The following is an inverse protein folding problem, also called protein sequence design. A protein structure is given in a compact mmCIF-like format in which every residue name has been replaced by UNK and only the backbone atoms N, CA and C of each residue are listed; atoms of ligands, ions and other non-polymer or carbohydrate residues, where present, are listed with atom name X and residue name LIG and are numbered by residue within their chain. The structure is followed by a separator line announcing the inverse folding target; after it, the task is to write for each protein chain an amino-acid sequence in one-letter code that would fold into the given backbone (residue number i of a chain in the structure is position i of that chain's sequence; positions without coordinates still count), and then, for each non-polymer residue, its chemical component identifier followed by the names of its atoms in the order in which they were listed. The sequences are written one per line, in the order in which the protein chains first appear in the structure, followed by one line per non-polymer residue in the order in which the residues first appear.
data_IF_720956484575
#
_entry.id   IF_720956484575
#
_cell.length_a   1.000
_cell.length_b   1.000
_cell.length_c   1.000
_cell.angle_alpha   90.00
_cell.angle_beta   90.00
_cell.angle_gamma   90.00
#
_symmetry.space_group_name_H-M   'P 1'
#
loop_
_entity.id
_entity.type
_entity.pdbx_description
1 polymer ?
#
# COMPACT_ATOMS: atom_id res chain seq x y z
N UNK A 1 11.85 -24.20 19.42
CA UNK A 1 11.56 -22.64 18.60
C UNK A 1 12.55 -21.70 19.03
N UNK A 2 13.33 -21.46 17.54
CA UNK A 2 14.28 -20.43 17.78
C UNK A 2 13.94 -19.16 17.07
N UNK A 3 14.28 -17.63 17.31
CA UNK A 3 14.10 -16.77 16.83
C UNK A 3 15.22 -16.07 16.99
N UNK A 4 15.57 -15.36 15.93
CA UNK A 4 16.41 -14.75 15.42
C UNK A 4 16.70 -13.88 13.92
N UNK A 5 17.46 -12.79 13.73
CA UNK A 5 17.53 -11.72 12.94
C UNK A 5 17.60 -13.02 11.54
N UNK A 6 17.12 -12.12 10.54
CA UNK A 6 17.43 -12.81 8.97
C UNK A 6 19.02 -13.15 8.39
N UNK A 7 19.12 -14.05 7.97
CA UNK A 7 19.98 -14.40 6.93
C UNK A 7 19.67 -14.44 5.41
N UNK A 8 20.67 -13.97 4.69
CA UNK A 8 20.91 -14.07 3.25
C UNK A 8 20.51 -14.93 2.56
N UNK A 9 20.36 -16.65 3.54
CA UNK A 9 19.61 -18.02 3.08
C UNK A 9 17.93 -17.90 3.54
N UNK A 10 17.54 -16.95 3.54
CA UNK A 10 16.39 -16.99 4.18
C UNK A 10 15.19 -16.81 3.16
N UNK A 11 15.61 -15.85 2.00
CA UNK A 11 14.23 -15.39 1.18
C UNK A 11 13.91 -16.58 0.70
N UNK A 12 14.36 -17.84 0.19
CA UNK A 12 13.40 -18.77 -0.02
C UNK A 12 12.58 -19.31 0.68
N UNK A 13 13.06 -19.49 2.07
CA UNK A 13 11.98 -20.10 2.98
C UNK A 13 10.56 -19.16 3.44
N UNK A 14 11.20 -17.26 3.31
CA UNK A 14 10.04 -16.53 3.54
C UNK A 14 8.92 -16.60 2.78
N UNK A 15 9.56 -16.37 1.60
CA UNK A 15 8.93 -16.89 0.57
C UNK A 15 7.85 -17.84 0.30
N UNK A 16 8.00 -19.14 0.42
CA UNK A 16 7.49 -20.49 1.26
C UNK A 16 6.09 -19.84 1.96
N UNK A 17 6.85 -19.41 2.59
CA UNK A 17 6.22 -19.02 4.32
C UNK A 17 4.91 -18.07 3.68
N UNK A 18 4.99 -16.96 2.97
CA UNK A 18 4.33 -15.82 2.42
C UNK A 18 2.88 -16.79 1.84
N UNK A 19 3.43 -18.15 0.93
CA UNK A 19 2.62 -18.78 -0.26
C UNK A 19 1.63 -19.48 0.56
N UNK A 20 2.16 -19.84 2.27
CA UNK A 20 1.66 -20.96 3.15
C UNK A 20 0.52 -19.96 3.48
N UNK A 21 0.94 -18.53 3.88
CA UNK A 21 0.38 -17.94 5.50
C UNK A 21 -1.49 -17.77 5.21
N UNK A 22 -2.05 -17.92 4.04
CA UNK A 22 -3.44 -18.14 3.22
C UNK A 22 -3.16 -17.00 3.70
N UNK A 23 -2.83 -15.23 3.18
CA UNK A 23 -2.77 -13.96 3.79
C UNK A 23 -4.02 -13.28 3.07
N UNK A 24 -5.03 -14.34 2.41
CA UNK A 24 -6.13 -13.61 1.82
C UNK A 24 -6.26 -12.61 0.63
N UNK A 25 -7.31 -11.97 0.23
CA UNK A 25 -7.44 -11.71 -1.36
C UNK A 25 -6.55 -10.63 -1.58
N UNK A 26 -6.29 -10.19 -0.59
CA UNK A 26 -5.55 -8.43 -1.09
C UNK A 26 -3.81 -9.03 -0.89
N UNK A 27 -3.23 -10.18 -0.76
CA UNK A 27 -1.84 -10.83 -1.04
C UNK A 27 -1.70 -10.75 -2.65
N UNK A 28 -0.78 -10.54 -3.40
CA UNK A 28 -0.66 -11.26 -4.16
C UNK A 28 -0.15 -12.89 -4.28
N UNK A 29 0.05 -13.59 -5.60
CA UNK A 29 0.10 -14.91 -5.68
C UNK A 29 1.28 -15.42 -6.95
N UNK A 30 2.04 -16.62 -6.77
CA UNK A 30 2.03 -16.94 -7.85
C UNK A 30 3.56 -16.42 -8.85
N UNK A 31 4.06 -15.48 -7.79
CA UNK A 31 5.16 -14.70 -8.12
C UNK A 31 6.81 -15.40 -7.78
N UNK A 32 7.61 -15.15 -8.02
CA UNK A 32 8.93 -15.82 -7.50
C UNK A 32 9.44 -15.19 -6.45
N UNK A 33 10.45 -15.89 -5.72
CA UNK A 33 11.44 -15.62 -4.75
C UNK A 33 11.93 -14.23 -5.16
N UNK A 34 12.68 -13.40 -6.57
CA UNK A 34 12.91 -12.42 -6.78
C UNK A 34 12.00 -11.21 -6.93
N UNK A 35 10.69 -11.26 -6.37
CA UNK A 35 9.82 -10.42 -6.86
C UNK A 35 9.71 -10.66 -4.76
N UNK A 36 9.40 -11.34 -4.38
CA UNK A 36 9.75 -11.38 -3.06
C UNK A 36 10.82 -10.31 -2.48
N UNK A 37 12.24 -10.72 -2.72
CA UNK A 37 13.01 -10.09 -2.34
C UNK A 37 12.90 -8.41 -2.69
N UNK A 38 12.62 -8.45 -4.45
CA UNK A 38 12.32 -6.63 -4.50
C UNK A 38 11.42 -5.64 -3.24
N UNK A 39 10.79 -6.47 -3.36
CA UNK A 39 9.44 -5.72 -2.14
C UNK A 39 9.91 -5.91 -0.56
N UNK A 40 10.37 -6.61 -0.53
CA UNK A 40 10.66 -7.04 1.14
C UNK A 40 11.88 -6.41 1.92
N UNK A 41 12.86 -7.15 1.16
CA UNK A 41 14.52 -6.99 1.36
C UNK A 41 15.05 -6.02 0.84
N UNK A 42 14.74 -5.77 -0.91
CA UNK A 42 15.78 -4.59 -1.34
C UNK A 42 15.79 -3.06 -1.12
N UNK A 43 14.92 -2.69 -0.35
CA UNK A 43 14.17 -1.18 -0.26
C UNK A 43 16.32 -1.08 0.73
N UNK A 44 16.40 0.40 0.22
CA UNK A 44 18.04 0.76 0.41
C UNK A 44 18.17 1.11 2.57
N UNK A 45 16.72 0.97 2.85
CA UNK A 45 16.79 1.50 4.57
C UNK A 45 15.99 -0.30 5.10
N UNK A 46 16.49 -1.11 4.86
CA UNK A 46 16.25 -2.68 5.02
C UNK A 46 16.91 -2.80 6.10
N UNK A 47 16.79 -3.29 7.27
CA UNK A 47 18.27 -3.42 8.63
C UNK A 47 17.65 -4.91 8.43
N UNK A 48 19.32 -6.28 8.67
CA UNK A 48 18.69 -7.02 8.53
C UNK A 48 17.90 -7.68 10.06
N UNK A 49 18.86 -6.69 10.96
CA UNK A 49 18.06 -7.28 12.89
C UNK A 49 16.42 -6.34 12.71
N UNK A 50 15.87 -5.84 11.92
CA UNK A 50 14.39 -5.53 11.67
C UNK A 50 13.74 -6.80 10.98
N UNK A 51 14.29 -7.42 10.94
CA UNK A 51 13.29 -9.21 10.14
C UNK A 51 13.87 -10.03 10.93
N UNK A 52 12.93 -10.36 12.18
CA UNK A 52 12.98 -11.16 12.34
C UNK A 52 12.07 -12.48 12.77
N UNK A 53 12.90 -13.97 12.47
CA UNK A 53 12.10 -15.11 11.98
C UNK A 53 12.18 -15.99 13.12
N UNK A 54 11.32 -16.91 13.20
CA UNK A 54 10.87 -17.69 13.92
C UNK A 54 11.27 -19.16 13.41
N UNK A 55 12.39 -19.80 13.92
CA UNK A 55 13.08 -21.45 13.40
C UNK A 55 11.88 -22.58 14.22
N UNK A 56 11.46 -23.88 13.60
CA UNK A 56 11.32 -24.73 14.57
C UNK A 56 12.41 -25.64 14.67
N UNK A 57 12.25 -27.17 15.52
CA UNK A 57 13.63 -27.81 15.47
C UNK A 57 14.32 -28.42 14.63
N UNK A 58 13.45 -28.37 13.14
CA UNK A 58 14.04 -28.48 12.03
C UNK A 58 14.73 -27.72 11.10
N UNK A 59 14.96 -26.10 11.57
CA UNK A 59 15.68 -25.50 10.78
C UNK A 59 14.85 -24.74 10.23
N UNK A 60 13.28 -25.17 9.95
CA UNK A 60 12.05 -24.32 9.05
C UNK A 60 11.57 -23.27 9.68
N UNK A 61 11.43 -21.79 8.92
CA UNK A 61 10.92 -20.97 8.74
C UNK A 61 9.59 -21.02 9.24
N UNK A 62 8.89 -20.84 10.48
CA UNK A 62 7.30 -20.84 10.48
C UNK A 62 6.54 -19.81 11.00
N UNK A 63 7.62 -18.97 11.08
CA UNK A 63 6.90 -17.38 11.11
C UNK A 63 7.85 -16.03 10.73
N UNK A 64 7.68 -14.87 10.68
CA UNK A 64 8.41 -13.61 10.76
C UNK A 64 7.81 -12.36 11.27
N UNK A 65 8.36 -11.52 11.54
CA UNK A 65 8.06 -9.81 11.73
C UNK A 65 8.96 -9.42 10.82
N UNK A 66 8.38 -8.17 10.40
CA UNK A 66 9.65 -7.54 9.96
C UNK A 66 9.18 -6.06 10.92
N UNK A 67 10.06 -5.30 11.01
CA UNK A 67 10.38 -4.49 12.11
C UNK A 67 11.12 -2.88 11.07
N UNK A 68 10.32 -1.55 11.22
CA UNK A 68 11.26 -0.40 10.39
C UNK A 68 10.59 0.55 11.05
N UNK A 69 11.10 1.67 9.89
CA UNK A 69 10.41 2.95 10.81
C UNK A 69 10.04 3.82 9.50
N UNK A 70 9.24 4.65 10.07
CA UNK A 70 7.76 5.66 9.14
C UNK A 70 9.34 6.59 8.61
N UNK A 71 8.66 6.80 7.19
CA UNK A 71 9.39 8.17 6.92
C UNK A 71 9.10 9.53 7.46
N UNK A 72 10.20 10.34 7.28
CA UNK A 72 9.72 12.13 8.02
C UNK A 72 8.50 12.39 6.88
N UNK A 73 8.22 13.82 7.60
CA UNK A 73 7.19 14.42 7.06
C UNK A 73 7.90 15.45 5.96
N UNK A 74 8.90 15.12 5.63
CA UNK A 74 9.69 15.80 4.22
C UNK A 74 10.06 14.40 3.43
N UNK A 75 9.64 13.59 3.75
CA UNK A 75 9.88 12.33 2.86
C UNK A 75 11.33 12.13 2.22
N UNK A 76 12.12 12.45 3.06
CA UNK A 76 14.27 12.81 2.77
C UNK A 76 14.54 11.54 3.29
N UNK A 77 14.18 11.09 4.83
CA UNK A 77 14.83 9.74 5.48
C UNK A 77 13.67 9.22 6.61
N UNK A 78 14.30 8.25 7.18
CA UNK A 78 13.37 7.47 8.17
C UNK A 78 13.22 8.21 9.33
N UNK A 79 12.35 8.54 10.33
CA UNK A 79 11.75 8.69 11.15
C UNK A 79 12.01 7.41 12.54
N UNK A 80 13.04 7.77 13.24
CA UNK A 80 13.58 6.65 14.02
C UNK A 80 12.92 6.61 15.12
N UNK A 81 11.84 7.76 15.64
CA UNK A 81 11.17 7.52 16.88
C UNK A 81 9.79 7.08 16.59
N UNK A 82 9.28 6.83 15.38
CA UNK A 82 8.70 5.88 15.00
C UNK A 82 8.63 4.34 13.92
N UNK A 83 8.44 3.66 14.93
CA UNK A 83 8.61 2.63 14.32
C UNK A 83 7.61 1.74 13.79
N UNK A 84 7.69 1.11 12.28
CA UNK A 84 6.68 0.64 11.96
C UNK A 84 6.84 -1.19 12.46
N UNK A 85 5.62 -2.22 12.46
CA UNK A 85 5.25 -3.47 11.88
C UNK A 85 5.10 -3.46 10.65
N UNK A 86 6.21 -3.65 9.57
CA UNK A 86 5.30 -3.89 8.07
C UNK A 86 5.01 -4.81 7.78
N UNK A 87 5.18 -6.36 8.05
CA UNK A 87 4.49 -7.67 8.17
C UNK A 87 4.78 -8.30 9.53
N UNK A 88 3.79 -9.33 9.60
CA UNK A 88 3.87 -10.41 10.89
C UNK A 88 2.71 -11.23 9.88
N UNK A 89 3.96 -12.52 10.20
CA UNK A 89 3.09 -13.97 9.76
C UNK A 89 3.39 -15.25 10.40
N UNK A 90 2.77 -15.87 10.54
CA UNK A 90 2.71 -17.14 11.43
C UNK A 90 2.11 -18.55 10.63
N UNK A 91 2.93 -19.33 10.24
CA UNK A 91 2.74 -20.58 9.31
C UNK A 91 1.21 -21.15 9.88
N UNK A 92 -0.03 -21.82 9.22
CA UNK A 92 -1.27 -21.38 9.78
C UNK A 92 -1.09 -22.22 10.90
N UNK A 93 -0.78 -23.93 10.54
CA UNK A 93 -0.41 -25.13 12.18
C UNK A 93 0.08 -24.45 13.21
N UNK A 94 0.84 -23.55 13.04
CA UNK A 94 2.13 -23.06 14.29
C UNK A 94 1.28 -21.89 14.51
N UNK A 95 0.10 -21.59 14.85
CA UNK A 95 -0.50 -20.54 15.12
C UNK A 95 -1.25 -21.08 16.36
N UNK A 96 -1.69 -19.92 17.55
CA UNK A 96 -2.26 -20.11 18.63
C UNK A 96 -0.83 -20.93 19.75
N UNK A 97 0.12 -20.87 19.35
CA UNK A 97 1.03 -21.63 20.23
C UNK A 97 2.01 -20.33 20.83
N UNK A 98 1.65 -19.13 20.39
CA UNK A 98 2.45 -17.63 21.28
C UNK A 98 3.69 -16.90 20.08
N UNK A 99 3.84 -17.62 18.81
CA UNK A 99 4.68 -17.31 18.09
C UNK A 99 4.80 -15.49 18.11
N UNK A 100 3.36 -15.52 17.25
CA UNK A 100 3.14 -14.29 16.64
C UNK A 100 3.43 -13.12 17.93
N UNK A 101 3.30 -13.28 19.22
CA UNK A 101 3.23 -12.38 20.49
C UNK A 101 4.61 -12.32 20.46
N UNK A 102 5.52 -13.57 20.50
CA UNK A 102 7.33 -13.47 20.95
C UNK A 102 7.96 -13.05 19.84
N UNK A 103 7.51 -12.67 18.32
CA UNK A 103 7.71 -12.06 17.40
C UNK A 103 7.52 -10.33 17.41
N UNK A 104 6.45 -10.12 17.60
CA UNK A 104 5.86 -8.92 18.33
C UNK A 104 6.97 -8.60 19.48
N UNK A 105 7.37 -8.97 20.49
CA UNK A 105 8.11 -8.45 21.38
C UNK A 105 9.41 -8.91 21.16
N UNK A 106 10.38 -9.46 20.42
CA UNK A 106 11.31 -9.08 19.68
C UNK A 106 11.61 -7.67 18.53
N UNK A 107 10.42 -7.95 17.53
CA UNK A 107 10.87 -6.82 17.05
C UNK A 107 10.14 -5.17 18.05
N UNK A 108 9.53 -5.12 18.60
CA UNK A 108 9.62 -3.54 19.93
C UNK A 108 10.92 -3.69 20.39
N UNK A 109 11.37 -4.47 20.78
CA UNK A 109 12.87 -4.56 21.43
C UNK A 109 13.77 -4.00 20.49
N UNK A 110 13.89 -4.44 19.23
CA UNK A 110 15.20 -3.73 18.14
C UNK A 110 14.18 -2.23 17.80
N UNK A 111 12.95 -1.91 17.90
CA UNK A 111 12.29 -0.62 17.44
C UNK A 111 12.73 0.57 18.75
N UNK A 112 12.81 -0.16 19.99
CA UNK A 112 13.31 0.95 20.98
C UNK A 112 14.48 0.55 21.23
N UNK A 113 15.85 -0.53 20.82
CA UNK A 113 17.05 -0.28 20.64
C UNK A 113 17.65 0.97 19.78
N UNK A 114 16.58 0.85 18.88
CA UNK A 114 17.09 1.84 17.50
C UNK A 114 16.54 3.28 17.65
N UNK A 115 15.66 3.53 18.75
CA UNK A 115 15.39 4.93 19.75
C UNK A 115 13.47 5.02 18.93
N UNK A 116 12.91 4.36 18.94
CA UNK A 116 11.67 4.01 18.54
C UNK A 116 10.95 4.07 19.90
N UNK A 117 9.77 5.18 20.01
CA UNK A 117 8.63 5.97 20.88
C UNK A 117 7.77 4.97 20.78
N UNK A 118 7.22 5.33 19.11
CA UNK A 118 6.03 4.58 19.58
C UNK A 118 6.27 3.07 18.08
N UNK A 119 5.04 2.24 18.40
CA UNK A 119 4.98 1.17 17.07
C UNK A 119 3.76 1.72 16.45
N UNK A 120 3.68 1.52 15.02
CA UNK A 120 2.59 1.41 14.35
C UNK A 120 2.58 0.32 13.55
N UNK A 121 1.86 -0.79 13.86
CA UNK A 121 1.48 -1.89 13.03
C UNK A 121 0.34 -1.99 11.87
N UNK A 122 1.04 -2.36 10.40
CA UNK A 122 0.78 -1.88 9.02
C UNK A 122 1.28 -0.48 8.37
N UNK A 123 2.03 0.32 9.71
CA UNK A 123 2.63 1.09 9.02
C UNK A 123 1.76 2.15 8.73
N UNK A 124 0.25 2.27 7.92
CA UNK A 124 -0.61 3.07 7.46
C UNK A 124 -0.08 4.07 5.86
N UNK A 125 -0.77 4.15 5.52
CA UNK A 125 -1.12 5.15 4.29
C UNK A 125 0.40 5.82 4.02
N UNK A 126 1.12 5.84 2.83
CA UNK A 126 2.37 6.72 2.81
C UNK A 126 3.15 6.21 3.67
N UNK A 127 2.80 5.67 4.77
CA UNK A 127 4.36 5.39 5.65
C UNK A 127 4.66 3.90 5.55
N UNK A 128 4.58 2.72 5.13
CA UNK A 128 5.27 1.86 5.54
C UNK A 128 6.06 1.69 3.92
N UNK A 129 7.11 1.44 4.11
CA UNK A 129 8.08 0.96 2.58
C UNK A 129 8.15 -0.12 2.38
N UNK A 130 7.69 -1.22 2.80
CA UNK A 130 7.73 -2.44 2.15
C UNK A 130 6.32 -3.05 1.83
N UNK A 131 6.43 -3.99 1.10
CA UNK A 131 5.49 -5.15 0.58
C UNK A 131 4.15 -3.78 -0.40
N UNK A 132 4.64 -2.70 -0.74
CA UNK A 132 3.66 -2.04 -1.29
C UNK A 132 4.08 -3.03 -3.24
N UNK A 133 2.42 -2.68 -3.63
CA UNK A 133 2.27 -3.85 -5.06
C UNK A 133 2.37 -5.03 -4.97
N UNK A 134 2.44 -5.95 -3.51
CA UNK A 134 2.20 -7.35 -3.21
C UNK A 134 1.39 -7.44 -1.89
N UNK A 135 1.08 -6.97 -1.42
CA UNK A 135 0.13 -6.61 -0.14
C UNK A 135 -1.03 -5.38 0.11
N UNK A 136 -2.23 -5.57 0.92
CA UNK A 136 -3.07 -4.25 0.66
C UNK A 136 -3.53 -4.02 -0.59
N UNK A 137 -2.86 -4.48 -1.71
CA UNK A 137 -3.40 -3.90 -2.84
C UNK A 137 -2.36 -3.16 -3.39
N UNK A 138 -2.56 -1.67 -3.68
CA UNK A 138 -1.45 -0.57 -4.36
C UNK A 138 -0.13 -0.51 -3.00
N UNK A 139 -0.41 -0.04 -2.01
CA UNK A 139 0.26 -0.23 -0.62
C UNK A 139 -0.23 -0.63 0.32
N UNK A 140 0.76 -0.70 0.84
CA UNK A 140 0.72 -1.93 1.82
C UNK A 140 0.16 -1.01 3.02
N UNK A 141 -0.84 -0.56 3.59
CA UNK A 141 -1.45 0.75 4.06
C UNK A 141 -2.16 0.24 5.61
N UNK A 142 -1.89 -1.18 5.77
CA UNK A 142 -3.06 -1.77 7.21
C UNK A 142 -2.86 -3.09 6.60
N UNK A 143 -3.42 -4.15 8.07
CA UNK A 143 -3.86 -5.56 7.90
C UNK A 143 -5.56 -5.63 7.50
N UNK A 144 -5.84 -6.30 6.51
CA UNK A 144 -7.32 -6.29 5.98
C UNK A 144 -8.05 -7.01 7.47
N UNK A 145 -8.85 -5.40 7.48
CA UNK A 145 -9.99 -5.41 8.78
C UNK A 145 -10.93 -6.55 8.96
N UNK A 146 -11.11 -7.11 7.69
CA UNK A 146 -12.41 -8.58 8.12
C UNK A 146 -11.73 -9.50 8.84
N UNK A 147 -10.72 -9.46 8.68
CA UNK A 147 -9.61 -10.43 9.62
C UNK A 147 -10.16 -10.27 11.15
N UNK A 148 -11.03 -10.40 11.63
CA UNK A 148 -11.10 -9.98 13.55
C UNK A 148 -10.04 -10.49 14.21
N UNK A 149 -9.54 -11.84 13.90
CA UNK A 149 -8.03 -12.64 14.28
C UNK A 149 -6.63 -11.35 14.63
N UNK A 150 -7.03 -10.55 13.44
CA UNK A 150 -5.55 -9.78 13.75
C UNK A 150 -6.10 -8.51 14.92
N UNK A 151 -7.16 -7.78 14.69
CA UNK A 151 -7.66 -7.27 15.97
C UNK A 151 -7.49 -7.57 17.38
N UNK A 152 -8.27 -8.34 17.14
CA UNK A 152 -8.10 -9.10 19.01
C UNK A 152 -6.12 -9.51 19.33
N UNK A 153 -5.41 -9.94 18.22
CA UNK A 153 -4.11 -10.38 18.60
C UNK A 153 -3.57 -9.26 18.97
N UNK A 154 -3.33 -8.18 18.29
CA UNK A 154 -2.76 -6.66 18.66
C UNK A 154 -3.22 -5.95 19.88
N UNK A 155 -5.05 -5.97 19.88
CA UNK A 155 -5.34 -6.12 21.13
C UNK A 155 -4.71 -6.49 22.33
N UNK A 156 -4.47 -8.17 22.29
CA UNK A 156 -3.62 -8.73 23.91
C UNK A 156 -2.08 -8.52 23.45
N UNK A 157 -1.68 -7.87 22.67
CA UNK A 157 0.02 -7.37 22.63
C UNK A 157 -0.36 -6.00 23.05
N UNK A 158 -1.36 -5.42 23.55
CA UNK A 158 -0.85 -3.76 24.31
C UNK A 158 -1.65 -2.97 22.90
N UNK A 159 -1.82 -2.97 21.67
CA UNK A 159 -1.87 -2.17 20.72
C UNK A 159 -3.37 -1.73 20.58
N UNK A 160 -3.89 -0.45 20.33
CA UNK A 160 -4.84 -0.01 20.11
C UNK A 160 -4.80 0.36 18.36
N UNK A 161 -6.28 0.50 18.34
CA UNK A 161 -6.73 0.82 16.65
C UNK A 161 -7.01 2.15 16.71
N UNK A 162 -5.39 2.15 15.25
CA UNK A 162 -4.68 3.45 14.66
C UNK A 162 -5.90 3.68 13.46
N UNK A 163 -5.31 4.59 12.21
CA UNK A 163 -5.77 5.00 10.91
C UNK A 163 -6.10 3.75 10.11
N UNK A 164 -7.65 3.71 9.73
CA UNK A 164 -8.27 3.24 8.61
C UNK A 164 -8.40 3.80 7.88
N UNK A 165 -8.06 2.98 6.13
CA UNK A 165 -7.87 3.41 5.14
C UNK A 165 -9.11 2.18 4.13
N UNK A 166 -9.36 2.75 3.62
CA UNK A 166 -10.81 2.33 2.29
C UNK A 166 -10.09 1.84 1.69
N UNK A 167 -10.01 0.62 0.53
CA UNK A 167 -9.94 0.13 -0.69
C UNK A 167 -11.09 0.65 -1.64
N UNK A 168 -11.10 1.17 -2.33
CA UNK A 168 -11.92 1.38 -3.46
C UNK A 168 -11.81 0.80 -4.88
N UNK A 169 -12.54 0.00 -5.45
CA UNK A 169 -12.02 -0.25 -7.24
C UNK A 169 -13.34 0.03 -7.81
N UNK A 170 -12.88 0.31 -8.59
CA UNK A 170 -13.96 0.46 -10.31
C UNK A 170 -13.50 -0.96 -11.45
N UNK A 171 -14.42 -1.44 -11.24
CA UNK A 171 -14.99 -2.14 -12.75
C UNK A 171 -14.72 -1.31 -13.80
N UNK A 172 -14.04 -1.18 -14.99
CA UNK A 172 -13.61 -0.65 -16.30
C UNK A 172 -15.00 -1.09 -17.23
N UNK A 173 -15.34 -2.88 -16.98
CA UNK A 173 -15.88 -3.00 -18.03
C UNK A 173 -17.56 -2.97 -18.15
N UNK A 174 -17.62 -2.80 -16.46
CA UNK A 174 -19.20 -3.12 -15.65
C UNK A 174 -19.90 -1.69 -15.61
N UNK A 175 -18.74 -0.75 -14.84
CA UNK A 175 -19.04 0.39 -14.67
C UNK A 175 -18.95 1.80 -16.10
N UNK A 176 -20.30 2.40 -16.07
CA UNK A 176 -20.69 3.70 -16.84
C UNK A 176 -20.21 4.46 -16.02
N UNK A 177 -19.56 5.64 -17.05
CA UNK A 177 -18.82 7.10 -16.39
C UNK A 177 -20.38 7.75 -16.60
N UNK A 178 -20.02 8.62 -15.52
CA UNK A 178 -21.09 9.47 -15.01
C UNK A 178 -21.46 11.04 -16.13
N UNK A 179 -22.46 11.22 -17.17
CA UNK A 179 -22.66 11.95 -17.81
C UNK A 179 -23.17 13.43 -17.21
N UNK A 180 -22.95 14.31 -17.12
CA UNK A 180 -23.57 15.61 -16.76
C UNK A 180 -22.80 17.20 -17.40
N UNK A 181 -23.78 17.87 -17.75
CA UNK A 181 -22.67 19.19 -18.56
C UNK A 181 -21.94 19.62 -18.00
N UNK A 182 -21.55 19.71 -16.68
CA UNK A 182 -19.84 20.23 -16.29
C UNK A 182 -18.71 19.41 -17.01
N UNK A 183 -18.98 18.27 -16.65
CA UNK A 183 -18.30 17.27 -17.26
C UNK A 183 -17.89 17.28 -19.17
N UNK A 184 -18.86 17.85 -19.67
CA UNK A 184 -19.05 18.15 -21.26
C UNK A 184 -18.11 19.10 -21.38
N UNK A 185 -18.42 20.31 -20.94
CA UNK A 185 -17.70 21.38 -20.77
C UNK A 185 -15.93 21.71 -20.62
N UNK A 186 -15.58 20.84 -19.46
CA UNK A 186 -14.49 20.48 -19.55
C UNK A 186 -13.29 19.80 -20.25
N UNK A 187 -14.40 18.77 -21.14
CA UNK A 187 -13.71 18.02 -22.00
C UNK A 187 -13.30 18.91 -23.32
N UNK A 188 -14.20 20.35 -23.32
CA UNK A 188 -13.78 20.87 -24.67
C UNK A 188 -12.42 22.61 -24.55
N UNK A 189 -12.52 22.24 -22.93
CA UNK A 189 -11.77 23.44 -22.48
C UNK A 189 -10.19 22.66 -21.61
N UNK A 190 -10.35 21.52 -21.70
CA UNK A 190 -8.88 20.69 -21.06
C UNK A 190 -8.05 19.74 -22.21
N UNK A 191 -7.08 19.43 -21.78
CA UNK A 191 -5.98 18.83 -22.88
C UNK A 191 -5.45 18.02 -21.65
N UNK A 192 -5.26 16.25 -22.07
CA UNK A 192 -4.49 15.35 -21.56
C UNK A 192 -3.03 15.37 -21.55
N UNK A 193 -2.21 15.33 -20.83
CA UNK A 193 -0.51 15.23 -20.97
C UNK A 193 -0.61 13.83 -20.39
N UNK A 194 0.53 12.56 -20.81
CA UNK A 194 0.80 12.24 -20.44
C UNK A 194 2.37 11.74 -20.23
N UNK A 195 3.11 11.28 -19.16
CA UNK A 195 4.12 11.16 -19.08
C UNK A 195 4.94 10.64 -18.12
N UNK A 196 5.57 9.53 -18.45
CA UNK A 196 6.25 8.61 -17.91
C UNK A 196 7.39 8.83 -17.00
N UNK A 197 7.79 10.38 -16.65
CA UNK A 197 8.33 10.55 -15.77
C UNK A 197 7.42 11.17 -14.64
N UNK A 198 8.21 10.54 -13.44
CA UNK A 198 7.17 11.29 -12.31
C UNK A 198 7.31 12.06 -11.98
N UNK A 199 6.17 13.08 -11.40
CA UNK A 199 6.23 14.27 -10.96
C UNK A 199 7.62 14.73 -10.04
N UNK A 200 7.90 15.84 -9.51
CA UNK A 200 8.62 16.30 -8.60
C UNK A 200 8.63 15.22 -7.34
N UNK A 201 8.87 14.20 -7.61
CA UNK A 201 8.98 13.00 -6.40
C UNK A 201 9.75 12.93 -5.72
N UNK A 202 9.63 12.14 -4.26
CA UNK A 202 10.33 12.64 -3.20
C UNK A 202 11.17 11.14 -3.15
N UNK A 203 12.25 10.85 -2.40
CA UNK A 203 13.47 10.00 -2.11
C UNK A 203 11.99 8.86 -1.51
N UNK A 204 11.35 9.04 -0.64
CA UNK A 204 10.69 7.96 -0.81
C UNK A 204 9.54 7.64 -1.33
N UNK A 205 9.12 8.32 -2.39
CA UNK A 205 8.56 7.78 -3.47
C UNK A 205 9.27 7.01 -4.04
N UNK A 206 10.48 7.06 -4.80
CA UNK A 206 11.48 6.56 -5.69
C UNK A 206 11.78 4.77 -4.85
N UNK A 207 12.09 5.20 -3.52
CA UNK A 207 11.94 3.84 -2.69
C UNK A 207 10.50 2.94 -2.75
N UNK A 208 9.47 3.34 -2.80
CA UNK A 208 8.65 2.77 -2.67
C UNK A 208 7.88 2.22 -4.20
N UNK A 209 8.33 2.94 -5.47
CA UNK A 209 7.30 2.84 -6.22
C UNK A 209 8.34 2.65 -7.49
N UNK A 210 9.45 3.00 -7.39
CA UNK A 210 10.29 3.19 -8.25
C UNK A 210 10.89 1.87 -9.32
N UNK A 211 10.49 0.71 -8.42
CA UNK A 211 10.28 -0.73 -9.30
C UNK A 211 8.90 -1.31 -10.06
N UNK A 212 8.39 -0.39 -9.79
CA UNK A 212 6.87 -0.17 -10.43
C UNK A 212 6.50 0.23 -11.96
N UNK A 213 6.17 -0.23 -12.78
CA UNK A 213 5.35 0.58 -13.64
C UNK A 213 4.57 1.84 -13.60
N UNK A 214 4.88 3.13 -14.01
CA UNK A 214 4.22 4.67 -13.09
C UNK A 214 4.06 5.18 -14.47
N UNK A 215 3.06 5.95 -14.55
CA UNK A 215 2.85 7.05 -15.12
C UNK A 215 2.34 8.17 -14.92
N UNK A 216 2.50 9.20 -14.86
CA UNK A 216 1.97 10.46 -14.82
C UNK A 216 0.72 11.22 -15.60
N UNK A 217 -0.37 11.62 -15.07
CA UNK A 217 -1.08 11.90 -15.84
C UNK A 217 -1.75 13.13 -15.70
N UNK A 218 -1.33 14.56 -16.70
CA UNK A 218 -1.97 15.86 -16.09
C UNK A 218 -3.13 16.65 -16.81
N UNK A 219 -4.11 17.18 -16.38
CA UNK A 219 -4.86 18.09 -17.26
C UNK A 219 -4.36 19.67 -17.29
N UNK A 220 -4.42 20.04 -18.43
CA UNK A 220 -3.93 21.65 -18.94
C UNK A 220 -5.16 22.31 -19.47
N UNK A 221 -5.40 23.17 -19.34
CA UNK A 221 -6.47 24.43 -19.90
C UNK A 221 -5.56 24.27 -21.26
N UNK A 222 -6.79 24.26 -22.67
CA UNK A 222 -6.17 24.43 -23.87
C UNK A 222 -5.91 25.78 -24.14
N UNK A 223 -5.81 27.01 -23.69
CA UNK A 223 -5.98 28.50 -24.25
C UNK A 223 -4.06 28.60 -23.58
N UNK A 224 -4.47 28.60 -21.71
CA UNK A 224 -3.25 28.87 -21.60
C UNK A 224 -2.09 27.78 -21.20
N UNK A 225 -2.50 26.63 -21.28
CA UNK A 225 -1.31 25.37 -20.99
C UNK A 225 -1.25 25.54 -19.28
N UNK A 226 -2.07 25.76 -18.81
CA UNK A 226 -2.14 25.79 -17.18
C UNK A 226 -2.54 24.52 -16.68
N UNK A 227 -1.51 23.94 -15.43
CA UNK A 227 -1.79 22.74 -15.26
C UNK A 227 -3.29 22.93 -14.18
N UNK A 228 -4.06 22.23 -14.37
CA UNK A 228 -5.51 22.16 -13.38
C UNK A 228 -5.90 21.26 -12.43
N UNK A 229 -4.88 19.93 -13.22
CA UNK A 229 -5.34 18.38 -12.00
C UNK A 229 -4.37 17.82 -12.55
N UNK A 230 -3.64 16.51 -11.78
CA UNK A 230 -2.57 15.37 -12.04
C UNK A 230 -3.24 14.28 -11.50
N UNK A 231 -2.62 13.11 -11.70
CA UNK A 231 -2.62 12.38 -11.32
C UNK A 231 -1.55 10.88 -11.12
N UNK A 232 -1.14 10.08 -11.05
CA UNK A 232 -0.47 9.29 -11.19
C UNK A 232 -1.23 7.55 -11.39
N UNK A 233 -0.43 7.04 -12.05
CA UNK A 233 -1.25 5.51 -12.11
C UNK A 233 0.16 4.78 -11.97
N UNK A 234 -0.24 3.44 -11.40
CA UNK A 234 0.87 2.63 -10.76
C UNK A 234 0.55 1.25 -10.94
N UNK A 235 1.12 0.56 -12.14
CA UNK A 235 0.69 -0.89 -12.39
C UNK A 235 0.66 -1.79 -11.25
N UNK A 236 -0.52 -2.79 -11.47
CA UNK A 236 -0.36 -4.16 -10.54
C UNK A 236 -0.63 -5.37 -10.49
N UNK A 237 0.19 -5.52 -11.94
CA UNK A 237 0.91 -7.14 -12.55
C UNK A 237 0.36 -8.13 -11.56
N UNK A 238 0.86 -7.88 -10.25
CA UNK A 238 1.46 -8.74 -9.29
C UNK A 238 0.51 -9.36 -8.79
N UNK A 239 -0.61 -8.69 -8.83
CA UNK A 239 -2.36 -9.54 -8.70
C UNK A 239 -3.18 -10.03 -9.83
N UNK A 240 -2.58 -10.14 -10.82
CA UNK A 240 -3.03 -10.67 -12.02
C UNK A 240 -3.71 -12.17 -11.78
N UNK A 241 -2.29 -12.94 -11.30
CA UNK A 241 -2.58 -13.91 -10.74
C UNK A 241 -3.89 -14.77 -9.62
N UNK A 242 -3.58 -13.63 -8.90
CA UNK A 242 -4.94 -13.61 -7.64
C UNK A 242 -6.25 -13.16 -8.19
N UNK A 243 -6.33 -12.37 -9.25
CA UNK A 243 -7.85 -11.49 -9.16
C UNK A 243 -8.00 -11.71 -10.95
N UNK A 244 -7.47 -12.43 -11.99
CA UNK A 244 -7.61 -12.63 -13.23
C UNK A 244 -7.76 -11.39 -13.54
N UNK A 245 -7.47 -10.26 -13.51
CA UNK A 245 -8.18 -9.49 -13.98
C UNK A 245 -6.36 -8.15 -14.41
N UNK A 246 -5.93 -7.64 -15.43
CA UNK A 246 -5.24 -6.44 -15.38
C UNK A 246 -5.94 -5.63 -14.60
N UNK A 247 -4.90 -5.01 -13.26
CA UNK A 247 -5.16 -3.85 -12.67
C UNK A 247 -4.35 -2.89 -12.96
N UNK A 248 -4.53 -1.55 -12.18
CA UNK A 248 -3.56 -0.48 -11.83
C UNK A 248 -4.62 0.56 -10.57
N UNK A 249 -3.42 0.96 -9.70
CA UNK A 249 -3.72 1.64 -8.75
C UNK A 249 -3.73 3.04 -9.06
N UNK A 250 -4.40 3.85 -8.86
CA UNK A 250 -4.64 5.65 -8.88
C UNK A 250 -3.82 5.65 -7.43
N UNK A 251 -3.00 6.96 -7.44
CA UNK A 251 -2.78 7.72 -6.34
C UNK A 251 -2.33 9.52 -6.83
N UNK A 252 -2.13 10.02 -5.80
CA UNK A 252 -1.88 11.24 -5.91
C UNK A 252 -2.41 12.12 -6.76
N UNK A 253 -4.25 12.22 -6.44
CA UNK A 253 -4.93 13.06 -7.07
C UNK A 253 -4.77 14.27 -6.87
N UNK A 254 -4.17 15.31 -7.62
CA UNK A 254 -3.73 17.07 -6.86
C UNK A 254 -4.99 17.61 -7.89
N UNK A 255 -5.48 18.35 -7.49
CA UNK A 255 -5.97 19.62 -7.92
C UNK A 255 -5.71 20.84 -7.06
N UNK A 256 -4.96 21.74 -7.60
CA UNK A 256 -4.98 23.41 -6.98
C UNK A 256 -5.76 23.71 -6.20
N UNK A 257 -5.67 24.01 -4.65
CA UNK A 257 -6.48 24.88 -3.76
C UNK A 257 -7.56 25.54 -4.46
N UNK A 258 -7.29 26.50 -5.21
CA UNK A 258 -7.90 27.84 -6.15
C UNK A 258 -8.82 27.32 -6.85
N UNK A 259 -8.36 25.68 -7.63
CA UNK A 259 -9.01 25.18 -8.41
C UNK A 259 -10.42 23.96 -7.98
N UNK A 260 -10.43 23.42 -6.74
CA UNK A 260 -11.26 22.67 -5.72
C UNK A 260 -12.69 23.38 -5.95
N UNK A 261 -13.79 22.27 -5.84
CA UNK A 261 -14.90 22.38 -6.25
C UNK A 261 -15.18 22.53 -8.04
N UNK A 262 -14.67 23.07 -8.45
CA UNK A 262 -14.92 23.15 -10.42
C UNK A 262 -15.19 21.67 -11.14
N UNK A 263 -14.75 20.27 -11.00
CA UNK A 263 -15.18 19.08 -11.02
C UNK A 263 -13.78 18.40 -11.84
N UNK A 264 -12.40 19.68 -11.67
CA UNK A 264 -11.14 18.82 -12.41
C UNK A 264 -10.71 17.71 -11.89
N UNK A 265 -11.05 17.05 -10.89
CA UNK A 265 -10.31 15.93 -10.38
C UNK A 265 -11.23 14.90 -10.51
N UNK A 266 -12.80 15.03 -10.68
CA UNK A 266 -13.34 14.00 -11.00
C UNK A 266 -13.30 13.82 -12.95
N UNK A 267 -13.53 14.66 -13.17
CA UNK A 267 -12.72 14.98 -15.03
C UNK A 267 -11.60 13.50 -15.38
N UNK A 268 -10.26 14.41 -14.06
CA UNK A 268 -9.16 13.76 -14.62
C UNK A 268 -9.47 12.09 -14.27
N UNK A 269 -9.84 11.89 -13.27
CA UNK A 269 -10.44 10.47 -12.92
C UNK A 269 -11.05 9.68 -13.61
N UNK A 270 -11.79 9.74 -14.44
CA UNK A 270 -12.72 9.94 -15.39
C UNK A 270 -11.82 9.73 -16.78
N UNK A 271 -11.24 10.72 -17.17
CA UNK A 271 -10.51 10.56 -18.12
C UNK A 271 -9.48 9.33 -18.50
N UNK A 272 -8.73 9.16 -16.98
CA UNK A 272 -7.39 7.96 -16.56
C UNK A 272 -8.65 6.64 -16.80
N UNK A 273 -9.72 6.76 -16.38
CA UNK A 273 -10.33 4.84 -16.46
C UNK A 273 -10.94 5.22 -18.19
N UNK A 274 -11.04 6.05 -18.66
CA UNK A 274 -11.26 5.70 -19.58
C UNK A 274 -9.99 5.45 -20.61
N UNK A 275 -9.16 6.19 -21.13
CA UNK A 275 -7.32 5.67 -21.32
C UNK A 275 -7.37 4.24 -20.85
N UNK A 276 -7.65 3.64 -19.88
CA UNK A 276 -6.89 2.65 -19.10
C UNK A 276 -7.97 1.14 -19.61
N UNK A 277 -9.51 1.90 -19.98
CA UNK A 277 -10.17 1.17 -20.86
C UNK A 277 -9.91 0.63 -22.08
N UNK A 278 -9.56 1.37 -23.12
CA UNK A 278 -9.15 1.52 -24.13
C UNK A 278 -7.56 0.45 -24.30
N UNK A 279 -6.99 0.85 -22.99
CA UNK A 279 -5.54 -0.41 -22.82
C UNK A 279 -5.53 -1.49 -22.59
N UNK A 280 -7.03 -2.11 -22.28
CA UNK A 280 -7.81 -3.26 -21.83
C UNK A 280 -7.53 -4.02 -20.37
N UNK A 281 -6.93 -2.50 -19.34
CA UNK A 281 -7.29 -2.59 -17.90
C UNK A 281 -8.71 -2.81 -17.47
N UNK A 282 -8.71 -3.72 -16.55
CA UNK A 282 -9.95 -4.43 -15.92
C UNK A 282 -10.65 -3.48 -14.72
N UNK A 283 -9.37 -3.11 -13.95
CA UNK A 283 -9.94 -2.58 -12.68
C UNK A 283 -8.73 -1.55 -11.98
N UNK A 284 -9.94 -0.57 -11.72
CA UNK A 284 -8.73 0.54 -10.73
C UNK A 284 -8.94 0.57 -9.11
N UNK A 285 -8.15 0.54 -8.75
CA UNK A 285 -7.85 0.66 -7.37
C UNK A 285 -7.32 2.58 -6.82
N UNK A 286 -8.15 2.39 -5.67
CA UNK A 286 -7.60 3.77 -5.12
C UNK A 286 -7.54 3.75 -3.33
N UNK A 287 -6.70 4.25 -2.94
CA UNK A 287 -6.28 3.34 -1.41
C UNK A 287 -6.65 5.36 -0.88
N UNK A 288 -7.50 5.49 0.07
CA UNK A 288 -8.44 6.70 0.83
C UNK A 288 -8.12 6.52 2.83
N UNK A 289 -7.72 7.09 2.49
CA UNK A 289 -8.15 7.41 4.28
C UNK A 289 -9.60 8.13 4.48
N UNK A 290 -9.83 6.78 5.64
CA UNK A 290 -11.77 7.46 5.87
C UNK A 290 -11.96 8.71 6.41
N UNK A 291 -10.94 9.29 6.58
CA UNK A 291 -10.90 10.98 7.05
C UNK A 291 -10.89 11.49 6.30
N UNK A 292 -10.53 11.36 4.84
CA UNK A 292 -10.21 12.03 3.61
C UNK A 292 -11.33 12.15 2.78
N UNK A 293 -12.83 12.95 3.68
CA UNK A 293 -13.92 13.18 2.73
C UNK A 293 -14.15 13.61 1.47
N UNK A 294 -13.18 14.50 1.32
CA UNK A 294 -13.42 14.97 -0.41
C UNK A 294 -12.81 14.16 -0.93
N UNK A 295 -11.87 13.28 -1.18
CA UNK A 295 -11.65 12.31 -1.74
C UNK A 295 -12.22 10.38 -1.66
N UNK A 296 -12.70 10.67 -0.69
CA UNK A 296 -13.89 9.43 -0.66
C UNK A 296 -15.08 10.10 -1.69
N UNK A 297 -15.43 11.27 -1.40
CA UNK A 297 -16.74 11.57 -2.40
C UNK A 297 -16.31 11.54 -4.23
N UNK A 298 -15.06 12.08 -3.98
CA UNK A 298 -14.48 12.30 -5.42
C UNK A 298 -14.46 10.90 -6.05
N UNK A 299 -13.68 9.94 -5.48
CA UNK A 299 -13.79 8.27 -6.17
C UNK A 299 -15.40 7.66 -5.79
N UNK A 300 -16.42 8.01 -5.15
CA UNK A 300 -17.81 7.09 -5.05
C UNK A 300 -18.16 8.14 -6.31
N UNK A 301 -18.30 9.46 -6.21
CA UNK A 301 -19.00 10.18 -7.19
C UNK A 301 -18.34 9.52 -8.92
N UNK A 302 -16.97 9.20 -8.80
CA UNK A 302 -16.39 8.77 -10.25
C UNK A 302 -16.72 6.69 -10.40
N UNK A 303 -17.93 6.70 -9.43
CA UNK A 303 -18.26 4.94 -9.43
C UNK A 303 -17.25 3.87 -8.93
N UNK A 304 -16.40 4.29 -8.11
CA UNK A 304 -15.61 3.45 -7.63
C UNK A 304 -16.62 2.83 -6.18
N UNK A 305 -16.39 1.80 -5.97
CA UNK A 305 -17.36 1.21 -5.05
C UNK A 305 -16.24 0.95 -3.84
N UNK A 306 -16.33 0.98 -2.40
CA UNK A 306 -15.48 0.57 -1.37
C UNK A 306 -15.63 -1.42 -1.49
N UNK A 307 -14.39 -1.73 -1.73
CA UNK A 307 -13.99 -2.95 -1.83
C UNK A 307 -13.83 -3.84 -0.20
N UNK A 308 -12.41 -2.77 0.45
CA UNK A 308 -12.06 -3.54 1.59
C UNK A 308 -11.84 -2.61 2.68
N UNK A 309 -11.07 -2.13 3.66
CA UNK A 309 -10.59 -1.91 4.97
C UNK A 309 -9.08 -2.51 5.20
N UNK A 310 -8.05 -1.55 5.48
CA UNK A 310 -6.91 -1.81 5.84
C UNK A 310 -7.21 -1.23 7.48
N UNK A 311 -6.58 -1.68 8.32
CA UNK A 311 -6.45 -1.13 9.57
C UNK A 311 -4.82 -1.15 9.78
N UNK A 312 -4.59 -0.18 10.90
CA UNK A 312 -3.53 0.06 11.69
C UNK A 312 -3.76 -0.21 13.23
N UNK A 313 -2.24 -0.34 13.91
CA UNK A 313 -2.61 -0.43 15.01
C UNK A 313 -1.38 0.24 16.11
N UNK A 314 -1.57 0.88 16.96
CA UNK A 314 -0.69 1.40 17.10
C UNK A 314 -0.48 0.97 19.12
N UNK A 315 0.81 1.61 19.18
CA UNK A 315 1.30 1.56 20.83
C UNK A 315 2.43 1.91 21.26
N UNK A 316 2.53 2.81 22.28
CA UNK A 316 3.78 3.88 22.99
C UNK A 316 4.55 2.37 23.26
N UNK A 317 5.89 3.08 22.99
CA UNK A 317 7.04 1.76 23.56
C UNK A 317 7.60 2.50 24.40
N UNK A 318 7.53 2.28 25.56
CA UNK A 318 8.40 3.05 27.40
C UNK A 318 9.50 2.23 27.16
#
# INVERSE_FOLDING_TARGET
MHYRPYHNSDPPGLHQLWHQSRLGKNAAEGFGCDIFELFAISPPYFERDGLIVAEDDAGRLVGYVHASFAVNAAETALDYEQGILAALMVHPEYRRQGIGRRLVQHAEQYLVSRGARTVEAGGGLNRNGFYCGIYGGLEAAGFCSEAMAGRDFFAACGYVAGAETCVLRRDLQRSRDPVHARLLRLRRSLQMLITDRPGPESWWWFCRFGQMDSMRIELHTRETNDLVAAGQIVGMDLFIPKWGVRSVGLRQILVPESLRRYGYGQFLVLVICRRLRDEHVQLVEAQVSVDNVAALELFTSSKFELHGRLQTFRKALG
#
